data_IF_168547647189
#
_entry.id   IF_168547647189
#
_cell.length_a   1.000
_cell.length_b   1.000
_cell.length_c   1.000
_cell.angle_alpha   90.00
_cell.angle_beta   90.00
_cell.angle_gamma   90.00
#
_symmetry.space_group_name_H-M   'P 1'
#
loop_
_entity.id
_entity.type
_entity.pdbx_description
1 polymer ?
#
# COMPACT_ATOMS: atom_id res chain seq x y z
N UNK A 1 16.53 -4.84 6.99
CA UNK A 1 14.88 -4.63 7.09
C UNK A 1 15.07 -3.20 7.44
N UNK A 2 15.44 -2.46 8.53
CA UNK A 2 16.03 -1.19 8.53
C UNK A 2 16.57 -0.36 7.53
N UNK A 3 16.82 -0.66 6.51
CA UNK A 3 17.15 -0.04 5.34
C UNK A 3 15.58 1.04 4.57
N UNK A 4 14.75 -0.39 4.17
CA UNK A 4 13.18 -0.83 4.01
C UNK A 4 12.72 0.29 4.68
N UNK A 5 12.37 0.03 5.99
CA UNK A 5 11.36 1.21 7.17
C UNK A 5 12.60 2.73 6.68
N UNK A 6 13.60 2.83 6.74
CA UNK A 6 13.85 4.57 6.47
C UNK A 6 13.69 4.84 4.98
N UNK A 7 13.27 4.11 3.94
CA UNK A 7 12.59 4.40 2.75
C UNK A 7 11.00 5.09 2.95
N UNK A 8 10.87 4.55 3.92
CA UNK A 8 9.05 5.26 4.25
C UNK A 8 9.26 6.53 4.15
N UNK A 9 10.36 7.12 4.84
CA UNK A 9 10.84 8.96 4.52
C UNK A 9 10.98 9.56 3.68
N UNK A 10 11.52 8.49 2.22
CA UNK A 10 11.51 9.05 1.16
C UNK A 10 10.05 9.28 0.46
N UNK A 11 9.31 8.55 0.81
CA UNK A 11 7.97 8.55 0.58
C UNK A 11 7.38 10.09 0.06
N UNK A 12 7.19 10.97 -1.07
CA UNK A 12 6.78 12.35 -0.95
C UNK A 12 5.62 12.46 -1.62
N UNK A 13 4.98 13.44 -1.33
CA UNK A 13 3.59 13.92 -2.26
C UNK A 13 4.32 13.85 -3.61
N UNK A 14 3.92 12.74 -4.78
CA UNK A 14 4.13 12.58 -5.90
C UNK A 14 2.85 12.65 -7.04
N UNK A 15 2.73 13.67 -7.89
CA UNK A 15 1.66 13.74 -9.04
C UNK A 15 2.09 12.31 -10.30
N UNK A 16 0.84 11.50 -10.19
CA UNK A 16 0.85 9.96 -11.00
C UNK A 16 -0.41 10.38 -11.91
N UNK A 17 -0.10 10.45 -13.30
CA UNK A 17 -0.98 10.47 -14.10
C UNK A 17 -1.30 8.68 -14.18
N UNK A 18 -2.86 8.27 -14.23
CA UNK A 18 -3.01 6.88 -13.92
C UNK A 18 -3.80 6.73 -15.52
N UNK A 19 -3.28 6.50 -16.45
CA UNK A 19 -3.91 5.38 -17.44
C UNK A 19 -4.91 4.31 -17.78
N UNK A 20 -6.06 4.54 -18.25
CA UNK A 20 -6.82 3.33 -18.28
C UNK A 20 -7.91 2.97 -18.62
N UNK A 21 -8.20 1.52 -18.29
CA UNK A 21 -10.02 1.17 -17.91
C UNK A 21 -10.45 0.93 -16.66
N UNK A 22 -11.47 2.46 -16.28
CA UNK A 22 -12.00 2.46 -15.07
C UNK A 22 -13.28 1.38 -15.51
N UNK A 23 -13.20 1.17 -13.64
CA UNK A 23 -14.80 0.76 -14.02
C UNK A 23 -15.22 0.10 -12.42
N UNK A 24 -16.62 0.18 -12.20
CA UNK A 24 -17.04 -0.20 -10.86
C UNK A 24 -17.01 -1.83 -9.95
N UNK A 25 -16.36 -1.84 -8.59
CA UNK A 25 -16.26 -2.87 -8.29
C UNK A 25 -17.69 -2.57 -7.45
N UNK A 26 -18.94 -3.36 -7.73
CA UNK A 26 -19.83 -3.16 -6.40
C UNK A 26 -20.34 -4.80 -5.81
N UNK A 27 -20.59 -4.67 -4.65
CA UNK A 27 -20.77 -5.20 -3.85
C UNK A 27 -22.24 -5.39 -3.20
N UNK A 28 -22.99 -6.68 -3.35
CA UNK A 28 -24.35 -6.66 -2.88
C UNK A 28 -24.52 -7.78 -2.17
N UNK A 29 -24.59 -7.45 -0.85
CA UNK A 29 -24.66 -7.98 0.17
C UNK A 29 -26.09 -8.44 0.65
N UNK A 30 -26.33 -9.57 1.09
CA UNK A 30 -28.04 -10.12 1.71
C UNK A 30 -27.79 -11.39 2.13
N UNK A 31 -28.90 -11.93 2.54
CA UNK A 31 -28.87 -13.19 3.17
C UNK A 31 -29.93 -14.16 1.61
N UNK A 32 -29.16 -15.39 2.18
CA UNK A 32 -30.14 -16.50 1.32
C UNK A 32 -31.17 -17.77 2.67
N UNK A 33 -32.38 -17.37 2.27
CA UNK A 33 -33.14 -18.08 3.40
C UNK A 33 -34.28 -19.08 2.88
N UNK A 34 -34.27 -19.09 1.12
CA UNK A 34 -34.90 -19.95 0.75
C UNK A 34 -34.61 -20.09 -0.92
N UNK A 35 -35.25 -21.45 -1.28
CA UNK A 35 -35.39 -21.31 -2.89
C UNK A 35 -36.43 -20.81 -3.65
N UNK A 36 -36.03 -20.44 -4.71
CA UNK A 36 -36.76 -20.12 -5.63
C UNK A 36 -38.15 -20.77 -5.90
N UNK A 37 -39.44 -20.48 -5.75
CA UNK A 37 -40.69 -21.43 -6.43
C UNK A 37 -40.70 -21.34 -7.84
N UNK A 38 -39.98 -19.97 -8.53
CA UNK A 38 -39.80 -20.28 -9.89
C UNK A 38 -38.90 -21.35 -11.44
N UNK A 39 -37.76 -21.56 -9.88
CA UNK A 39 -36.35 -22.24 -10.40
C UNK A 39 -35.99 -22.67 -9.72
N UNK A 40 -34.95 -23.68 -9.60
CA UNK A 40 -34.23 -24.34 -8.69
C UNK A 40 -33.08 -23.55 -8.17
N UNK A 41 -32.79 -22.22 -7.98
CA UNK A 41 -31.99 -21.05 -7.29
C UNK A 41 -32.08 -20.22 -6.24
N UNK A 42 -30.72 -19.86 -5.39
CA UNK A 42 -31.12 -19.27 -4.69
C UNK A 42 -31.97 -17.54 -4.16
N UNK A 43 -32.72 -17.37 -3.74
CA UNK A 43 -33.06 -15.72 -3.62
C UNK A 43 -32.51 -14.75 -2.81
N UNK A 44 -31.40 -14.04 -3.28
CA UNK A 44 -30.49 -13.07 -2.64
C UNK A 44 -31.58 -11.79 -1.63
N UNK A 45 -32.04 -12.01 -0.67
CA UNK A 45 -32.49 -11.00 0.11
C UNK A 45 -31.51 -9.55 -0.15
N UNK A 46 -31.56 -8.75 -0.83
CA UNK A 46 -30.30 -8.06 -0.31
C UNK A 46 -30.48 -6.54 0.69
N UNK A 47 -29.62 -6.68 1.25
CA UNK A 47 -29.46 -5.59 3.02
C UNK A 47 -28.92 -4.77 2.32
N UNK A 48 -27.65 -4.42 2.18
CA UNK A 48 -26.68 -3.51 1.62
C UNK A 48 -26.45 -3.70 -0.34
N UNK A 49 -25.94 -2.25 -0.73
CA UNK A 49 -25.07 -2.16 -1.79
C UNK A 49 -23.98 -1.28 -1.57
N UNK A 50 -22.56 -1.68 -2.02
CA UNK A 50 -21.62 -0.63 -1.79
C UNK A 50 -21.03 -0.67 -3.29
N UNK A 51 -20.38 0.20 -3.81
CA UNK A 51 -19.98 0.67 -5.14
C UNK A 51 -18.46 1.49 -5.00
N UNK A 52 -17.86 0.96 -5.37
CA UNK A 52 -16.18 1.96 -5.36
C UNK A 52 -15.04 1.69 -6.84
N UNK A 53 -14.58 2.58 -6.65
CA UNK A 53 -13.68 2.65 -8.18
C UNK A 53 -13.15 1.10 -8.14
N UNK A 54 -12.72 0.51 -9.43
CA UNK A 54 -12.22 -0.41 -9.42
C UNK A 54 -11.32 -0.42 -10.76
N UNK A 55 -10.69 -1.57 -11.28
CA UNK A 55 -9.98 -1.49 -12.51
C UNK A 55 -8.50 -0.19 -12.01
N UNK A 56 -8.71 0.81 -12.84
CA UNK A 56 -7.99 1.79 -12.82
C UNK A 56 -7.86 2.44 -11.98
N UNK A 57 -9.46 2.61 -11.40
CA UNK A 57 -9.60 3.35 -10.72
C UNK A 57 -9.24 3.13 -9.09
N UNK A 58 -9.21 1.48 -8.70
CA UNK A 58 -8.56 0.62 -7.35
C UNK A 58 -7.00 0.96 -7.55
N UNK A 59 -6.08 1.29 -8.67
CA UNK A 59 -4.33 1.74 -9.14
C UNK A 59 -4.87 3.32 -8.22
N UNK A 60 -5.12 4.03 -9.23
CA UNK A 60 -5.67 5.73 -8.66
C UNK A 60 -5.65 5.73 -6.91
N UNK A 61 -6.39 4.93 -6.14
CA UNK A 61 -6.60 5.04 -4.75
C UNK A 61 -6.02 4.28 -4.12
N UNK A 62 -5.54 3.25 -4.59
CA UNK A 62 -4.18 3.10 -3.71
C UNK A 62 -2.70 4.30 -3.80
N UNK A 63 -3.00 4.93 -4.95
CA UNK A 63 -1.70 5.95 -4.66
C UNK A 63 -2.19 6.77 -3.75
N UNK A 64 -3.44 7.66 -3.80
CA UNK A 64 -3.84 8.41 -2.72
C UNK A 64 -3.78 7.65 -1.69
N UNK A 65 -3.50 6.59 -1.23
CA UNK A 65 -3.62 6.09 0.28
C UNK A 65 -2.53 5.81 0.39
N UNK A 66 -1.44 5.60 -0.16
CA UNK A 66 0.19 6.26 -0.36
C UNK A 66 0.68 7.39 -0.03
N UNK A 67 -0.25 8.24 -0.33
CA UNK A 67 0.14 9.68 -0.25
C UNK A 67 0.78 10.38 -1.56
N UNK A 68 0.33 9.94 -2.72
CA UNK A 68 0.12 10.42 -4.19
C UNK A 68 -0.59 11.59 -4.25
N UNK A 69 -1.11 12.16 -5.15
CA UNK A 69 -1.86 12.44 -6.37
C UNK A 69 -2.17 12.03 -7.42
N UNK A 70 -3.32 11.89 -7.74
CA UNK A 70 -3.47 11.35 -8.80
C UNK A 70 -4.30 12.11 -10.24
N UNK A 71 -3.53 12.38 -11.68
CA UNK A 71 -4.70 13.02 -12.62
C UNK A 71 -5.37 11.61 -13.23
N UNK A 72 -6.39 11.38 -13.11
CA UNK A 72 -7.25 10.15 -14.22
C UNK A 72 -7.29 10.28 -15.52
N UNK A 73 -6.62 9.44 -16.27
CA UNK A 73 -7.24 9.62 -17.72
C UNK A 73 -8.20 8.46 -18.22
N UNK A 74 -9.02 8.18 -18.63
CA UNK A 74 -9.86 7.30 -18.83
C UNK A 74 -11.28 7.67 -19.66
N UNK A 75 -12.01 6.36 -19.97
CA UNK A 75 -13.52 6.90 -20.20
C UNK A 75 -14.23 6.13 -19.66
N UNK A 76 -15.52 6.62 -19.10
CA UNK A 76 -16.87 6.72 -18.67
C UNK A 76 -18.20 6.58 -19.56
N UNK A 77 -18.67 5.86 -19.55
CA UNK A 77 -20.20 5.92 -20.07
C UNK A 77 -21.10 7.13 -19.19
N UNK A 78 -21.97 7.95 -20.83
CA UNK A 78 -22.96 8.77 -20.12
C UNK A 78 -24.00 8.21 -19.31
N UNK A 79 -24.07 7.13 -18.40
CA UNK A 79 -25.07 6.28 -17.35
C UNK A 79 -24.16 7.03 -15.75
N UNK A 80 -25.40 6.18 -15.40
CA UNK A 80 -25.60 5.90 -13.61
C UNK A 80 -23.95 5.40 -13.35
N UNK A 81 -23.92 5.12 -13.39
CA UNK A 81 -22.15 4.11 -13.36
C UNK A 81 -21.41 5.16 -13.46
N UNK A 82 -21.21 6.03 -14.94
CA UNK A 82 -19.93 6.68 -15.38
C UNK A 82 -20.12 7.91 -14.22
N UNK A 83 -21.18 8.62 -14.18
CA UNK A 83 -20.99 9.11 -13.05
C UNK A 83 -21.06 9.22 -11.59
N UNK A 84 -21.57 7.77 -11.39
CA UNK A 84 -21.14 7.78 -9.66
C UNK A 84 -19.32 7.39 -9.59
N UNK A 85 -18.73 6.78 -10.76
CA UNK A 85 -17.72 5.96 -10.87
C UNK A 85 -16.61 7.99 -10.82
N UNK A 86 -16.83 8.93 -11.41
CA UNK A 86 -16.34 10.11 -11.73
C UNK A 86 -16.45 10.41 -9.87
N UNK A 87 -17.65 10.76 -9.41
CA UNK A 87 -17.97 11.54 -8.05
C UNK A 87 -17.32 10.95 -7.35
N UNK A 88 -17.22 9.77 -7.12
CA UNK A 88 -16.55 8.55 -6.41
C UNK A 88 -14.83 8.90 -6.24
N UNK A 89 -14.60 9.32 -7.87
CA UNK A 89 -13.08 9.44 -7.56
C UNK A 89 -12.44 10.84 -7.08
N UNK A 90 -13.95 12.10 -7.42
CA UNK A 90 -13.63 13.34 -7.13
C UNK A 90 -13.91 13.95 -5.28
N UNK A 91 -14.44 12.91 -4.88
CA UNK A 91 -14.42 12.72 -3.19
C UNK A 91 -12.87 12.08 -2.38
N UNK A 92 -12.42 11.72 -3.59
CA UNK A 92 -11.08 11.10 -3.27
C UNK A 92 -9.46 12.22 -3.01
N UNK A 93 -10.16 13.84 -3.79
CA UNK A 93 -9.59 14.71 -4.56
C UNK A 93 -8.86 14.12 -5.67
N UNK A 94 -9.14 13.29 -6.64
CA UNK A 94 -8.35 12.82 -7.96
C UNK A 94 -9.26 13.60 -8.49
N UNK A 95 -7.60 14.01 -9.83
CA UNK A 95 -8.36 15.09 -10.85
C UNK A 95 -8.93 14.20 -12.42
N UNK A 96 -10.11 14.61 -12.21
CA UNK A 96 -10.93 13.65 -13.38
C UNK A 96 -11.05 14.50 -14.46
N UNK A 97 -10.02 15.39 -14.74
CA UNK A 97 -10.27 16.26 -16.37
C UNK A 97 -10.17 15.69 -17.40
N UNK A 98 -9.36 14.27 -17.03
CA UNK A 98 -8.86 13.18 -17.86
C UNK A 98 -9.74 12.28 -18.31
N UNK A 99 -11.20 12.10 -17.05
CA UNK A 99 -12.35 11.35 -17.38
C UNK A 99 -13.22 11.45 -18.55
N UNK A 100 -13.06 11.23 -19.94
CA UNK A 100 -13.55 11.63 -21.21
C UNK A 100 -14.93 10.75 -20.93
N UNK A 101 -16.41 11.23 -21.53
CA UNK A 101 -17.36 10.80 -20.98
C UNK A 101 -18.13 10.57 -22.42
N UNK A 102 -18.60 9.01 -22.82
CA UNK A 102 -18.74 8.62 -24.29
C UNK A 102 -20.26 8.39 -24.34
N UNK A 103 -20.72 8.63 -25.28
CA UNK A 103 -22.54 8.29 -25.53
C UNK A 103 -22.55 6.93 -25.71
N UNK A 104 -23.26 6.16 -25.37
CA UNK A 104 -23.74 4.77 -25.88
C UNK A 104 -22.49 4.00 -25.11
N UNK A 105 -21.33 4.08 -24.93
CA UNK A 105 -20.48 3.42 -23.64
C UNK A 105 -21.21 3.15 -22.25
N UNK A 106 -21.16 1.73 -22.30
CA UNK A 106 -21.68 1.21 -21.11
C UNK A 106 -20.61 0.97 -19.64
N UNK A 107 -20.18 1.87 -19.00
CA UNK A 107 -19.80 2.21 -17.78
C UNK A 107 -19.33 0.47 -17.21
N UNK A 108 -18.22 -0.09 -17.12
CA UNK A 108 -18.08 -1.46 -16.58
C UNK A 108 -18.91 -1.85 -15.37
N UNK A 109 -19.53 -2.60 -14.85
CA UNK A 109 -19.87 -2.53 -14.07
C UNK A 109 -19.15 -4.31 -13.16
N UNK A 110 -18.35 -4.11 -12.19
CA UNK A 110 -18.47 -5.65 -11.44
C UNK A 110 -19.35 -6.42 -9.91
N UNK A 111 -20.54 -6.55 -10.70
CA UNK A 111 -21.21 -6.48 -9.36
C UNK A 111 -21.02 -8.02 -8.34
N UNK A 112 -20.37 -8.26 -7.63
CA UNK A 112 -20.23 -9.84 -6.24
C UNK A 112 -21.42 -9.58 -5.70
N UNK A 113 -21.74 -10.74 -5.98
CA UNK A 113 -23.57 -11.19 -4.65
C UNK A 113 -22.78 -11.97 -3.71
N UNK A 114 -22.82 -11.48 -2.75
CA UNK A 114 -22.64 -12.11 -1.59
C UNK A 114 -23.59 -11.99 -0.16
N UNK A 115 -23.83 -13.50 0.31
CA UNK A 115 -24.56 -13.91 1.05
C UNK A 115 -23.72 -14.37 2.25
N UNK A 116 -24.25 -14.35 3.31
CA UNK A 116 -23.43 -15.35 4.65
C UNK A 116 -22.19 -15.20 4.69
N UNK A 117 -21.75 -14.11 4.10
CA UNK A 117 -20.07 -14.06 4.13
C UNK A 117 -19.20 -14.73 3.22
N UNK A 118 -19.89 -15.26 2.24
CA UNK A 118 -19.71 -15.71 0.99
C UNK A 118 -19.98 -15.16 -0.32
N UNK A 119 -19.24 -14.95 -1.58
CA UNK A 119 -19.85 -14.45 -2.60
C UNK A 119 -20.09 -15.57 -3.50
N UNK A 120 -21.16 -15.95 -3.66
CA UNK A 120 -22.24 -16.80 -4.53
C UNK A 120 -22.34 -16.57 -5.97
N UNK A 121 -22.36 -15.26 -6.63
CA UNK A 121 -21.75 -14.74 -7.72
C UNK A 121 -21.18 -13.72 -7.90
N UNK A 122 -20.86 -13.43 -9.47
CA UNK A 122 -20.51 -12.62 -9.90
C UNK A 122 -21.20 -11.86 -11.47
N UNK A 123 -21.97 -10.72 -11.47
CA UNK A 123 -22.21 -10.18 -12.62
C UNK A 123 -21.81 -9.35 -13.36
N UNK A 124 -21.18 -9.45 -14.49
CA UNK A 124 -20.47 -8.40 -15.31
C UNK A 124 -21.46 -7.65 -15.97
N UNK A 125 -21.59 -6.11 -15.80
CA UNK A 125 -22.17 -5.45 -16.86
C UNK A 125 -21.59 -4.57 -17.46
N UNK A 126 -21.05 -4.77 -18.60
CA UNK A 126 -19.98 -4.66 -19.49
C UNK A 126 -20.04 -5.17 -21.19
N UNK A 127 -19.43 -3.80 -21.64
CA UNK A 127 -19.41 -4.01 -23.03
C UNK A 127 -17.89 -4.04 -23.82
N UNK A 128 -17.39 -4.48 -23.90
CA UNK A 128 -15.79 -4.23 -24.88
C UNK A 128 -16.13 -3.60 -25.94
N UNK A 129 -15.46 -2.44 -26.21
CA UNK A 129 -15.65 -1.94 -27.36
C UNK A 129 -14.65 -1.04 -28.11
N UNK A 130 -14.17 -0.68 -28.86
CA UNK A 130 -12.84 0.18 -29.17
C UNK A 130 -13.90 1.66 -28.90
N UNK A 131 -12.39 2.77 -28.80
CA UNK A 131 -12.52 4.16 -28.20
C UNK A 131 -12.86 4.35 -29.91
N UNK A 132 -13.74 5.82 -30.37
CA UNK A 132 -14.41 6.35 -31.33
C UNK A 132 -13.22 6.91 -31.19
N UNK A 133 -12.95 7.37 -32.87
CA UNK A 133 -11.62 8.09 -33.62
C UNK A 133 -12.19 9.22 -33.10
N UNK A 134 -12.90 10.26 -33.23
CA UNK A 134 -13.01 11.26 -32.64
C UNK A 134 -12.83 11.79 -31.08
N UNK A 135 -13.54 11.03 -29.75
CA UNK A 135 -12.74 10.81 -28.88
C UNK A 135 -11.25 10.33 -28.36
N UNK A 136 -10.90 9.11 -29.27
CA UNK A 136 -9.21 9.13 -29.44
C UNK A 136 -8.69 10.30 -29.66
N UNK A 137 -9.03 11.59 -30.45
CA UNK A 137 -8.41 12.59 -31.12
C UNK A 137 -8.47 13.46 -29.89
N UNK A 138 -9.18 13.40 -29.31
CA UNK A 138 -9.52 14.10 -28.04
C UNK A 138 -9.12 14.47 -26.88
N UNK A 139 -8.62 12.94 -26.57
CA UNK A 139 -7.70 12.06 -25.64
C UNK A 139 -6.46 12.57 -25.94
N UNK A 140 -5.96 12.28 -27.29
CA UNK A 140 -4.22 12.40 -27.52
C UNK A 140 -4.30 13.98 -27.57
N UNK A 141 -5.37 14.90 -27.86
CA UNK A 141 -4.53 16.48 -28.01
C UNK A 141 -4.77 16.95 -26.25
N UNK A 142 -5.27 16.43 -25.51
CA UNK A 142 -5.54 17.24 -23.98
C UNK A 142 -4.17 15.94 -23.53
N UNK A 143 -3.57 14.93 -23.54
CA UNK A 143 -2.52 14.31 -23.22
C UNK A 143 -1.74 15.35 -22.15
N UNK A 144 -1.01 15.84 -23.28
CA UNK A 144 0.33 16.92 -23.23
C UNK A 144 0.28 17.76 -22.46
N UNK A 145 -1.28 18.23 -21.70
CA UNK A 145 -1.70 19.26 -20.39
C UNK A 145 -2.14 18.14 -19.80
N UNK A 146 -2.81 17.12 -19.56
CA UNK A 146 -2.72 16.71 -18.49
C UNK A 146 -1.47 16.24 -17.97
N UNK A 147 -0.54 15.65 -18.61
CA UNK A 147 0.99 15.59 -18.00
C UNK A 147 1.80 16.56 -17.54
N UNK A 148 1.34 17.24 -16.87
CA UNK A 148 1.96 18.76 -16.80
C UNK A 148 1.84 18.73 -14.78
N UNK A 149 3.34 18.67 -14.29
CA UNK A 149 3.70 18.21 -13.45
C UNK A 149 3.35 16.82 -12.99
N UNK A 150 3.42 16.28 -14.06
CA UNK A 150 3.36 14.70 -13.71
C UNK A 150 4.76 13.68 -13.68
N UNK A 151 4.85 12.82 -12.01
CA UNK A 151 6.39 12.85 -12.45
C UNK A 151 6.46 10.93 -13.32
N UNK A 152 5.43 10.36 -13.23
CA UNK A 152 5.58 9.25 -13.47
C UNK A 152 4.07 8.86 -13.90
N UNK A 153 3.93 7.99 -15.15
CA UNK A 153 2.47 7.08 -15.65
C UNK A 153 2.53 6.07 -15.37
N UNK A 154 1.40 6.25 -14.72
CA UNK A 154 0.83 4.41 -14.75
C UNK A 154 -0.27 3.88 -15.56
N UNK A 155 -0.08 3.04 -16.33
CA UNK A 155 -1.20 2.77 -17.48
C UNK A 155 -1.47 1.55 -17.40
N UNK A 156 -2.98 1.14 -16.97
CA UNK A 156 -3.67 0.12 -16.46
C UNK A 156 -4.11 -0.28 -17.41
N UNK A 157 -4.25 -1.38 -18.16
CA UNK A 157 -4.69 -1.92 -19.33
C UNK A 157 -5.73 -3.33 -18.82
N UNK A 158 -7.20 -3.45 -19.18
CA UNK A 158 -8.13 -4.34 -19.14
C UNK A 158 -8.46 -4.87 -19.49
N UNK A 159 -8.31 -4.40 -20.79
CA UNK A 159 -8.99 -4.69 -22.25
C UNK A 159 -10.10 -4.39 -22.27
N UNK A 160 -10.59 -3.09 -21.55
CA UNK A 160 -12.18 -2.51 -22.12
C UNK A 160 -11.93 -1.81 -23.36
N UNK A 161 -11.43 -1.63 -24.01
CA UNK A 161 -11.05 -0.60 -25.09
C UNK A 161 -10.66 0.58 -25.15
N UNK A 162 -10.58 1.26 -24.39
CA UNK A 162 -10.01 2.98 -24.29
C UNK A 162 -8.46 2.72 -24.30
N UNK A 163 -7.58 2.30 -23.88
CA UNK A 163 -6.37 2.08 -24.75
C UNK A 163 -5.81 1.68 -25.85
N UNK A 164 -6.04 2.45 -26.76
CA UNK A 164 -6.18 2.36 -28.28
C UNK A 164 -4.26 2.70 -28.60
N UNK A 165 -3.86 1.72 -29.53
CA UNK A 165 -2.48 1.89 -29.79
C UNK A 165 -1.52 3.15 -29.82
N UNK A 166 -2.93 3.86 -30.44
CA UNK A 166 -2.51 5.32 -30.90
C UNK A 166 -2.28 6.30 -29.46
N UNK A 167 -3.17 5.62 -28.44
CA UNK A 167 -2.96 6.40 -27.06
C UNK A 167 -2.12 6.14 -26.23
N UNK A 168 -1.49 4.36 -26.24
CA UNK A 168 -0.41 4.02 -26.23
C UNK A 168 0.76 4.61 -26.45
N UNK A 169 0.57 4.69 -27.83
CA UNK A 169 2.00 5.27 -28.42
C UNK A 169 2.36 6.79 -28.30
N UNK A 170 1.33 7.46 -28.07
CA UNK A 170 1.22 9.23 -27.65
C UNK A 170 1.44 8.78 -26.70
N UNK A 171 1.16 8.66 -25.18
CA UNK A 171 1.26 8.86 -23.95
C UNK A 171 2.80 8.25 -23.46
N UNK A 172 3.21 7.07 -24.30
CA UNK A 172 4.48 6.66 -23.85
C UNK A 172 5.38 7.67 -25.05
N UNK A 173 5.15 8.14 -25.72
CA UNK A 173 6.18 9.06 -26.66
C UNK A 173 6.39 10.15 -25.72
N UNK A 174 5.47 11.04 -25.40
CA UNK A 174 5.41 11.91 -24.69
C UNK A 174 6.31 12.15 -23.20
N UNK A 175 5.99 10.76 -22.76
CA UNK A 175 6.42 10.24 -21.71
C UNK A 175 8.11 10.76 -21.80
N UNK A 176 8.22 9.61 -22.81
CA UNK A 176 9.75 9.35 -23.14
C UNK A 176 10.34 11.02 -23.42
N UNK A 177 9.73 11.67 -24.55
CA UNK A 177 10.00 13.32 -24.29
C UNK A 177 10.68 14.19 -23.16
N UNK A 178 9.65 13.83 -22.36
CA UNK A 178 9.84 14.93 -21.03
C UNK A 178 10.44 14.32 -20.05
N UNK A 179 10.66 12.94 -20.03
CA UNK A 179 12.20 12.10 -19.30
C UNK A 179 10.93 11.30 -18.18
N UNK A 180 9.35 11.38 -18.17
CA UNK A 180 8.64 10.73 -17.07
C UNK A 180 8.66 9.37 -17.36
N UNK A 181 8.72 8.66 -16.44
CA UNK A 181 9.32 7.18 -15.94
C UNK A 181 7.31 7.05 -16.25
N UNK A 182 7.47 5.39 -17.23
CA UNK A 182 6.26 4.68 -17.42
C UNK A 182 6.08 3.01 -16.83
N UNK A 183 5.33 2.99 -16.13
CA UNK A 183 5.02 0.99 -15.90
C UNK A 183 3.52 0.74 -16.30
N UNK A 184 3.59 0.04 -17.40
CA UNK A 184 2.26 -0.80 -17.58
C UNK A 184 1.95 -2.00 -17.25
N UNK A 185 0.94 -1.88 -16.53
CA UNK A 185 0.19 -3.29 -15.97
C UNK A 185 -0.80 -4.07 -17.79
N UNK A 186 -0.02 -4.98 -18.29
CA UNK A 186 -0.72 -4.99 -19.33
C UNK A 186 -1.58 -6.27 -19.33
N UNK A 187 -2.31 -6.27 -20.47
CA UNK A 187 -3.46 -7.12 -21.08
C UNK A 187 -3.54 -7.81 -21.95
N UNK A 188 -3.56 -8.74 -22.42
CA UNK A 188 -3.48 -9.63 -23.54
C UNK A 188 -2.38 -10.39 -23.10
N UNK A 189 -1.94 -11.07 -24.74
CA UNK A 189 -0.81 -11.66 -25.30
C UNK A 189 -0.02 -10.62 -26.03
N UNK A 190 -0.45 -9.23 -26.57
CA UNK A 190 0.56 -8.91 -27.53
C UNK A 190 0.86 -8.06 -26.95
N UNK A 191 2.26 -7.56 -26.14
CA UNK A 191 2.92 -6.54 -25.81
C UNK A 191 3.50 -5.86 -26.91
N UNK A 192 2.98 -5.59 -27.75
CA UNK A 192 4.14 -4.74 -28.55
C UNK A 192 3.38 -3.29 -29.30
N UNK A 193 1.93 -2.97 -28.37
CA UNK A 193 1.47 -2.45 -27.96
C UNK A 193 1.83 -0.99 -27.03
N UNK A 194 2.90 -1.96 -25.95
CA UNK A 194 3.56 -0.66 -25.50
C UNK A 194 5.16 -0.55 -25.53
N UNK A 195 5.67 -0.74 -26.64
CA UNK A 195 6.75 -0.52 -27.14
C UNK A 195 7.05 1.23 -26.57
N UNK A 196 8.37 0.45 -25.81
CA UNK A 196 8.94 2.18 -25.69
C UNK A 196 8.66 2.35 -24.14
N UNK A 197 7.61 1.54 -23.27
CA UNK A 197 7.55 1.92 -21.76
C UNK A 197 9.02 1.03 -21.37
N UNK A 198 9.48 2.15 -20.01
CA UNK A 198 10.53 1.63 -18.86
C UNK A 198 10.27 0.57 -18.59
N UNK A 199 8.67 0.47 -18.06
CA UNK A 199 8.41 -1.17 -17.47
C UNK A 199 7.26 -1.67 -17.75
N UNK A 200 7.51 -2.86 -17.81
CA UNK A 200 5.84 -3.65 -17.80
C UNK A 200 6.13 -4.57 -16.69
N UNK A 201 5.01 -5.00 -15.80
CA UNK A 201 4.33 -5.68 -14.70
C UNK A 201 3.25 -6.79 -15.44
N UNK A 202 3.96 -7.91 -15.87
CA UNK A 202 2.78 -8.72 -16.71
C UNK A 202 2.33 -9.71 -14.69
N UNK A 203 1.74 -10.75 -14.82
CA UNK A 203 1.54 -11.97 -13.65
C UNK A 203 1.95 -12.56 -14.91
N UNK A 204 2.31 -14.11 -14.31
CA UNK A 204 3.20 -14.91 -15.10
C UNK A 204 2.28 -15.72 -15.89
N UNK A 205 0.92 -15.74 -15.81
CA UNK A 205 0.37 -16.19 -17.15
C UNK A 205 0.10 -15.33 -17.87
N UNK A 206 0.23 -14.13 -17.90
CA UNK A 206 0.14 -12.80 -19.18
C UNK A 206 1.60 -12.80 -19.60
N UNK A 207 2.66 -13.18 -18.94
CA UNK A 207 4.26 -13.29 -19.32
C UNK A 207 4.16 -14.50 -20.01
N UNK A 208 3.90 -15.69 -19.92
CA UNK A 208 3.71 -17.06 -20.82
C UNK A 208 3.07 -17.03 -21.59
N UNK A 209 1.55 -16.00 -21.65
CA UNK A 209 0.68 -16.21 -22.75
C UNK A 209 1.70 -15.38 -23.85
N UNK A 210 2.10 -14.14 -23.90
CA UNK A 210 2.80 -13.16 -24.24
C UNK A 210 4.22 -13.82 -25.34
N UNK A 211 4.66 -14.92 -24.42
CA UNK A 211 6.27 -15.32 -24.95
C UNK A 211 6.18 -16.13 -25.81
N UNK A 212 4.30 -16.64 -26.23
CA UNK A 212 3.45 -18.07 -26.83
C UNK A 212 4.73 -19.25 -26.33
N UNK A 213 4.85 -19.30 -25.09
CA UNK A 213 5.28 -20.23 -24.42
C UNK A 213 4.12 -21.22 -23.38
N UNK A 214 4.88 -22.83 -23.31
CA UNK A 214 4.22 -23.19 -22.00
C UNK A 214 4.23 -22.52 -20.59
N UNK A 215 3.95 -22.83 -20.29
CA UNK A 215 3.79 -22.49 -18.40
C UNK A 215 4.95 -23.79 -17.54
N UNK A 216 5.45 -24.70 -18.22
CA UNK A 216 6.74 -25.35 -18.03
C UNK A 216 8.23 -24.79 -18.17
N UNK A 217 8.14 -23.92 -18.43
CA UNK A 217 9.17 -23.16 -19.58
C UNK A 217 9.74 -22.42 -18.72
N UNK A 218 11.40 -22.47 -18.19
CA UNK A 218 12.14 -21.44 -17.42
C UNK A 218 11.47 -20.29 -17.78
N UNK A 219 11.57 -18.99 -16.73
CA UNK A 219 11.53 -17.96 -16.47
C UNK A 219 12.44 -17.08 -17.48
N UNK A 220 13.64 -17.41 -16.97
CA UNK A 220 14.80 -16.59 -17.90
C UNK A 220 14.13 -16.36 -19.50
N UNK A 221 13.42 -17.51 -19.90
CA UNK A 221 13.35 -18.04 -21.37
C UNK A 221 12.66 -17.20 -21.81
N UNK A 222 11.50 -17.40 -21.02
CA UNK A 222 10.28 -16.21 -21.38
C UNK A 222 10.72 -14.88 -21.03
N UNK A 223 11.59 -14.28 -20.09
CA UNK A 223 11.68 -13.00 -20.30
C UNK A 223 12.64 -12.97 -21.70
N UNK A 224 13.73 -13.48 -22.34
CA UNK A 224 14.66 -13.03 -22.90
C UNK A 224 13.66 -13.34 -24.67
N UNK A 225 12.49 -13.76 -24.79
CA UNK A 225 11.85 -13.82 -26.17
C UNK A 225 10.78 -12.90 -25.99
N UNK A 226 10.27 -12.14 -24.49
CA UNK A 226 9.64 -10.91 -24.21
C UNK A 226 10.69 -9.66 -24.86
N UNK A 227 12.16 -9.80 -24.19
CA UNK A 227 12.73 -8.72 -24.74
C UNK A 227 13.27 -8.45 -26.14
N UNK A 228 13.46 -9.87 -26.65
CA UNK A 228 13.81 -9.89 -28.02
C UNK A 228 12.56 -9.38 -29.00
N UNK A 229 11.59 -9.64 -28.67
CA UNK A 229 10.01 -8.63 -29.56
C UNK A 229 9.43 -7.85 -29.09
N UNK A 230 9.78 -7.39 -28.03
CA UNK A 230 9.45 -5.96 -26.99
C UNK A 230 10.43 -4.92 -27.08
N UNK A 231 10.31 -3.86 -27.37
CA UNK A 231 11.19 -3.06 -26.85
C UNK A 231 10.86 -1.98 -25.90
N UNK A 232 11.02 -2.67 -24.19
CA UNK A 232 10.94 -2.65 -23.37
C UNK A 232 12.49 -2.45 -22.19
N UNK A 233 12.79 -1.50 -21.52
CA UNK A 233 13.97 -1.81 -20.61
C UNK A 233 13.93 -3.05 -19.55
N UNK A 234 12.53 -2.97 -18.72
CA UNK A 234 12.18 -3.30 -17.36
C UNK A 234 11.35 -4.54 -17.92
N UNK A 235 11.36 -5.54 -17.34
CA UNK A 235 10.17 -6.32 -17.37
C UNK A 235 10.45 -6.91 -15.31
N UNK A 236 8.81 -6.47 -15.10
CA UNK A 236 8.50 -6.95 -13.66
C UNK A 236 7.05 -8.35 -13.63
N UNK A 237 7.97 -9.81 -13.38
CA UNK A 237 7.06 -10.41 -13.31
C UNK A 237 6.53 -10.64 -11.77
N UNK A 238 5.06 -10.71 -11.54
CA UNK A 238 4.44 -11.26 -10.59
C UNK A 238 4.25 -12.25 -10.55
N UNK A 239 4.29 -13.71 -9.72
CA UNK A 239 4.30 -14.82 -9.63
C UNK A 239 3.97 -15.68 -8.18
N UNK A 240 2.45 -14.96 -8.00
CA UNK A 240 1.81 -15.03 -6.87
C UNK A 240 2.78 -15.13 -5.13
N UNK A 241 3.08 -16.54 -4.83
CA UNK A 241 2.96 -16.85 -3.77
C UNK A 241 5.07 -16.68 -3.64
N UNK A 242 5.29 -17.16 -5.12
CA UNK A 242 6.56 -16.97 -5.23
C UNK A 242 7.34 -15.49 -5.71
N UNK A 243 6.42 -14.58 -5.68
CA UNK A 243 6.50 -13.36 -4.93
C UNK A 243 6.81 -12.57 -6.59
N UNK A 244 8.19 -11.67 -6.60
CA UNK A 244 8.49 -10.92 -7.73
C UNK A 244 9.50 -11.21 -8.45
N UNK A 245 9.50 -11.33 -9.73
CA UNK A 245 10.83 -11.02 -10.52
C UNK A 245 11.17 -10.15 -11.32
N UNK A 246 12.56 -9.02 -11.72
CA UNK A 246 12.88 -8.20 -12.18
C UNK A 246 13.53 -8.55 -12.84
N UNK A 247 13.54 -8.25 -14.32
CA UNK A 247 14.16 -8.59 -15.28
C UNK A 247 14.83 -7.42 -15.86
N UNK A 248 16.40 -7.12 -16.23
CA UNK A 248 16.11 -5.93 -17.38
C UNK A 248 17.26 -6.43 -18.58
N UNK A 249 17.37 -5.46 -19.48
CA UNK A 249 17.67 -5.85 -20.61
C UNK A 249 18.92 -6.45 -20.92
N UNK A 250 19.89 -6.15 -19.91
CA UNK A 250 21.19 -6.95 -19.67
C UNK A 250 21.48 -8.44 -19.70
N UNK A 251 20.09 -8.91 -19.70
CA UNK A 251 19.92 -10.13 -19.14
C UNK A 251 19.99 -10.38 -17.60
N UNK A 252 20.17 -9.67 -16.36
CA UNK A 252 20.32 -9.91 -15.32
C UNK A 252 18.56 -9.98 -14.42
N UNK A 253 18.75 -10.91 -13.60
CA UNK A 253 17.23 -11.41 -12.58
C UNK A 253 17.38 -11.37 -11.41
N UNK A 254 16.80 -10.28 -10.75
CA UNK A 254 16.70 -10.37 -9.28
C UNK A 254 15.13 -10.93 -8.95
N UNK A 255 15.22 -11.90 -7.85
CA UNK A 255 14.13 -12.68 -7.56
C UNK A 255 14.04 -11.90 -5.67
N UNK A 256 12.53 -11.13 -6.04
CA UNK A 256 12.60 -10.75 -4.50
C UNK A 256 10.53 -11.71 -4.17
N UNK A 257 11.12 -12.69 -3.00
CA UNK A 257 10.04 -13.54 -2.86
C UNK A 257 9.29 -12.61 -1.71
N UNK A 258 8.09 -13.60 -1.24
CA UNK A 258 7.25 -12.87 -0.17
C UNK A 258 7.67 -13.45 1.27
N UNK A 259 7.27 -13.45 1.85
CA UNK A 259 6.80 -14.09 3.23
C UNK A 259 5.52 -14.10 3.52
N UNK A 260 4.75 -14.62 2.61
CA UNK A 260 3.43 -14.36 3.00
C UNK A 260 2.85 -15.70 4.43
N UNK A 261 1.94 -14.90 4.82
CA UNK A 261 1.11 -15.08 6.08
C UNK A 261 -0.25 -15.65 5.40
N UNK A 262 -1.40 -16.15 5.82
CA UNK A 262 -2.67 -16.93 5.63
C UNK A 262 -3.58 -15.85 4.47
N UNK A 263 -3.56 -15.96 3.23
CA UNK A 263 -4.09 -15.81 1.68
C UNK A 263 -5.61 -15.29 2.41
N UNK A 264 -6.36 -14.36 1.88
CA UNK A 264 -7.41 -14.29 2.50
C UNK A 264 -8.51 -14.14 1.01
N UNK A 265 -7.88 -13.22 0.41
CA UNK A 265 -8.50 -12.95 -0.82
C UNK A 265 -6.81 -11.93 -1.62
N UNK A 266 -6.96 -12.63 -3.24
CA UNK A 266 -5.82 -12.28 -3.79
C UNK A 266 -6.41 -10.62 -5.25
N UNK A 267 -7.42 -10.18 -5.42
CA UNK A 267 -8.29 -9.02 -5.76
C UNK A 267 -7.57 -8.05 -5.73
N UNK A 268 -6.71 -7.31 -6.48
CA UNK A 268 -6.24 -6.19 -6.67
C UNK A 268 -4.51 -6.29 -5.83
N UNK A 269 -4.32 -7.29 -5.83
CA UNK A 269 -2.71 -7.46 -5.13
C UNK A 269 -1.90 -6.65 -6.52
N UNK A 270 -2.39 -6.96 -8.00
CA UNK A 270 -1.12 -6.40 -9.06
C UNK A 270 -1.24 -5.03 -9.16
N UNK A 271 -2.84 -4.56 -8.92
CA UNK A 271 -2.86 -3.06 -8.70
C UNK A 271 -2.04 -2.22 -7.74
N UNK A 272 -2.44 -3.16 -6.84
CA UNK A 272 -1.28 -2.50 -5.74
C UNK A 272 0.45 -2.31 -5.62
N UNK A 273 0.91 -3.61 -6.33
CA UNK A 273 2.10 -3.92 -6.73
C UNK A 273 2.35 -2.07 -8.06
N UNK A 274 1.75 -2.25 -8.79
CA UNK A 274 1.66 -1.17 -9.56
C UNK A 274 1.59 0.38 -9.36
N UNK A 275 0.94 0.55 -8.23
CA UNK A 275 0.75 1.71 -7.39
C UNK A 275 1.65 1.98 -6.44
N UNK A 276 2.19 1.10 -5.74
CA UNK A 276 3.17 1.33 -4.80
C UNK A 276 4.70 1.40 -5.74
N UNK A 277 5.22 0.42 -6.45
CA UNK A 277 5.94 0.79 -7.31
C UNK A 277 5.83 2.10 -7.72
N UNK A 278 5.20 2.79 -8.62
CA UNK A 278 4.78 3.68 -9.28
C UNK A 278 5.64 5.50 -8.21
N UNK A 279 4.40 4.83 -7.05
CA UNK A 279 4.85 6.09 -5.86
C UNK A 279 6.06 6.35 -5.30
N UNK A 280 6.68 4.72 -5.35
CA UNK A 280 8.39 5.07 -4.75
C UNK A 280 9.08 5.58 -6.11
N UNK A 281 9.01 5.09 -6.95
CA UNK A 281 10.07 5.73 -8.00
C UNK A 281 10.40 7.33 -8.73
N UNK A 282 8.46 7.64 -8.46
CA UNK A 282 8.27 9.06 -8.23
C UNK A 282 8.78 9.70 -6.78
N UNK A 283 9.20 9.18 -6.03
CA UNK A 283 9.53 9.58 -4.95
C UNK A 283 11.01 9.74 -4.92
N UNK A 284 11.86 9.05 -6.24
CA UNK A 284 13.28 8.86 -6.42
C UNK A 284 13.95 7.27 -5.33
N UNK A 285 13.05 6.90 -5.15
CA UNK A 285 13.44 5.31 -4.94
C UNK A 285 13.79 4.05 -5.67
N UNK A 286 15.03 3.76 -5.72
CA UNK A 286 15.67 2.71 -6.55
C UNK A 286 14.48 1.34 -6.85
N UNK A 287 14.22 1.12 -7.90
CA UNK A 287 12.99 0.14 -8.36
C UNK A 287 13.66 -0.88 -8.08
N UNK A 288 14.51 -1.65 -7.39
CA UNK A 288 14.66 -2.78 -6.91
C UNK A 288 14.03 -2.80 -5.37
N UNK A 289 14.46 -1.91 -4.52
CA UNK A 289 13.51 -1.25 -2.88
C UNK A 289 12.21 -0.72 -3.71
N UNK A 290 11.63 -0.42 -4.16
CA UNK A 290 10.11 0.03 -4.68
C UNK A 290 9.97 -1.16 -5.31
N UNK A 291 10.28 -2.36 -5.61
CA UNK A 291 9.48 -3.92 -5.87
C UNK A 291 9.47 -4.66 -4.01
N UNK A 292 10.66 -4.03 -3.60
CA UNK A 292 10.36 -4.87 -1.87
C UNK A 292 9.10 -3.97 -1.47
N UNK A 293 9.32 -2.81 -1.48
CA UNK A 293 7.95 -2.19 -0.76
C UNK A 293 6.98 -2.54 -1.41
N UNK A 294 6.77 -2.58 -2.38
CA UNK A 294 5.33 -3.44 -3.50
C UNK A 294 5.13 -4.62 -2.98
N UNK A 295 6.22 -5.55 -2.53
CA UNK A 295 5.78 -7.05 -2.19
C UNK A 295 5.33 -7.10 -0.63
N UNK A 296 5.63 -6.21 -0.20
CA UNK A 296 5.28 -6.13 1.65
C UNK A 296 3.91 -5.69 1.13
N UNK A 297 3.87 -4.42 0.45
CA UNK A 297 2.24 -4.11 0.01
C UNK A 297 1.20 -5.14 -0.54
N UNK A 298 1.81 -5.44 -1.44
CA UNK A 298 0.55 -6.73 -2.15
C UNK A 298 0.55 -7.89 -0.64
N UNK A 299 1.65 -7.91 -0.26
CA UNK A 299 1.04 -8.98 1.14
C UNK A 299 0.19 -8.84 2.31
N UNK A 300 -0.14 -7.64 2.25
CA UNK A 300 -0.69 -6.79 3.51
C UNK A 300 -2.21 -6.67 2.71
N UNK A 301 -2.47 -6.68 1.52
CA UNK A 301 -3.66 -6.29 0.65
C UNK A 301 -4.17 -7.59 1.17
N UNK A 302 -3.70 -8.99 0.70
CA UNK A 302 -3.97 -9.87 0.13
C UNK A 302 -4.89 -10.88 1.37
N UNK A 303 -3.95 -10.18 2.57
CA UNK A 303 -4.38 -10.45 4.14
C UNK A 303 -5.87 -9.85 4.40
N UNK A 304 -6.72 -9.08 3.40
CA UNK A 304 -7.29 -8.76 3.87
C UNK A 304 -8.74 -9.35 2.70
N UNK A 305 -10.24 -8.78 3.18
CA UNK A 305 -11.22 -9.52 2.13
C UNK A 305 -11.27 -7.90 1.08
N UNK A 306 -11.70 -8.29 -0.19
CA UNK A 306 -11.83 -7.23 -1.40
C UNK A 306 -10.57 -6.56 -1.75
N UNK A 307 -10.88 -5.43 -2.39
CA UNK A 307 -9.85 -4.74 -3.12
C UNK A 307 -9.01 -3.89 -1.63
N UNK A 308 -8.04 -3.85 -1.32
CA UNK A 308 -7.85 -3.25 0.36
C UNK A 308 -6.87 -2.54 -0.24
N UNK A 309 -6.72 -1.25 0.31
CA UNK A 309 -6.48 0.15 0.08
C UNK A 309 -5.39 -0.10 1.12
N UNK A 310 -3.73 -0.21 0.56
CA UNK A 310 -2.54 -0.30 1.40
C UNK A 310 -2.49 1.60 1.98
N UNK A 311 -2.25 1.91 3.19
CA UNK A 311 -1.68 2.95 3.26
C UNK A 311 0.08 3.05 3.80
N UNK A 312 0.64 4.16 3.86
CA UNK A 312 1.74 3.96 4.85
C UNK A 312 1.49 3.40 5.94
N UNK A 313 1.31 3.83 6.72
CA UNK A 313 1.10 3.20 8.25
C UNK A 313 0.32 1.59 7.84
N UNK A 314 0.13 1.47 7.11
CA UNK A 314 0.05 -0.80 6.99
C UNK A 314 1.19 -1.00 6.97
N UNK A 315 2.16 -0.33 5.79
CA UNK A 315 3.86 -0.76 5.39
C UNK A 315 4.24 -0.82 6.83
N UNK A 316 4.18 0.72 6.91
CA UNK A 316 5.05 0.98 8.54
C UNK A 316 5.08 -0.46 10.01
N UNK A 317 3.70 -0.58 10.03
CA UNK A 317 3.25 -1.52 10.92
C UNK A 317 3.71 -3.28 10.05
N UNK A 318 3.62 -3.30 9.34
CA UNK A 318 4.40 -4.36 8.85
C UNK A 318 6.07 -4.88 8.45
N UNK A 319 6.50 -3.67 8.23
CA UNK A 319 7.84 -3.37 8.19
C UNK A 319 8.65 -3.66 9.79
N UNK A 320 7.76 -2.96 10.65
CA UNK A 320 8.34 -3.13 12.35
C UNK A 320 8.01 -4.93 12.53
N UNK A 321 6.84 -5.34 12.25
CA UNK A 321 6.87 -6.63 12.41
C UNK A 321 8.32 -7.63 11.94
N UNK A 322 8.61 -7.28 10.49
CA UNK A 322 9.51 -7.91 10.16
C UNK A 322 10.78 -7.57 10.70
N UNK A 323 10.82 -6.35 10.99
CA UNK A 323 12.16 -6.08 12.03
C UNK A 323 12.12 -6.26 13.36
N UNK A 324 11.28 -7.08 13.62
CA UNK A 324 10.74 -7.55 15.30
C UNK A 324 12.50 -7.78 16.31
N UNK A 325 13.37 -8.25 15.04
CA UNK A 325 14.06 -8.27 16.00
C UNK A 325 15.18 -7.70 16.16
N UNK A 326 15.09 -6.39 15.81
CA UNK A 326 15.67 -4.89 15.85
C UNK A 326 14.83 -3.70 16.78
N UNK A 327 13.68 -4.03 17.85
CA UNK A 327 13.11 -3.05 18.86
C UNK A 327 13.53 -1.95 18.97
N UNK A 328 14.66 -0.73 18.19
CA UNK A 328 15.98 -0.14 18.70
C UNK A 328 15.50 0.72 17.29
N UNK A 329 15.19 2.07 17.36
CA UNK A 329 15.16 3.05 16.68
C UNK A 329 15.99 4.27 17.07
N UNK A 330 16.08 4.85 16.07
CA UNK A 330 16.87 5.76 15.85
C UNK A 330 16.01 6.61 14.15
N UNK A 331 16.89 8.06 14.55
CA UNK A 331 16.04 9.39 13.64
C UNK A 331 15.78 8.92 12.10
N UNK A 332 16.59 7.59 11.32
CA UNK A 332 15.86 6.96 10.58
C UNK A 332 14.68 6.13 10.31
N UNK A 333 14.32 6.17 11.41
CA UNK A 333 13.09 5.25 11.77
C UNK A 333 11.75 5.87 12.28
N UNK A 334 12.14 7.25 12.52
CA UNK A 334 11.14 8.18 13.28
C UNK A 334 10.02 8.23 12.69
N UNK A 335 9.94 8.74 11.52
CA UNK A 335 8.80 8.59 9.71
C UNK A 335 7.78 7.50 10.16
N UNK A 336 8.63 6.19 9.96
CA UNK A 336 7.72 5.29 10.02
C UNK A 336 6.94 4.32 11.47
N UNK A 337 7.72 5.52 12.79
CA UNK A 337 6.95 4.81 13.48
C UNK A 337 6.20 6.18 13.75
N UNK A 338 6.03 7.62 13.90
CA UNK A 338 4.93 8.23 13.54
C UNK A 338 4.23 7.45 12.75
N UNK A 339 3.90 7.08 11.99
CA UNK A 339 2.57 6.19 11.01
C UNK A 339 2.67 5.33 11.64
N UNK A 340 2.86 4.47 11.97
CA UNK A 340 2.61 3.26 13.01
C UNK A 340 1.81 3.45 13.89
N UNK A 341 2.58 4.77 15.05
CA UNK A 341 1.54 5.22 15.58
C UNK A 341 -0.01 5.87 15.79
N UNK A 342 0.13 6.16 14.24
CA UNK A 342 -0.82 7.56 14.12
C UNK A 342 -2.28 6.63 14.57
N UNK A 343 -3.02 7.69 15.61
CA UNK A 343 -3.94 6.98 15.28
C UNK A 343 -4.33 6.10 16.91
N UNK A 344 -3.22 5.66 16.81
CA UNK A 344 -2.96 4.56 17.95
C UNK A 344 -2.92 5.23 19.80
N UNK A 345 -3.26 4.72 21.09
CA UNK A 345 -2.70 4.85 21.87
C UNK A 345 -1.33 3.94 21.88
N UNK A 346 -0.36 5.01 22.85
CA UNK A 346 0.83 4.36 23.43
C UNK A 346 1.16 4.69 24.66
N UNK A 347 2.29 4.26 24.88
CA UNK A 347 2.96 4.79 26.29
C UNK A 347 4.07 4.50 26.53
N UNK A 348 4.44 5.72 26.98
CA UNK A 348 5.99 5.86 26.70
C UNK A 348 6.55 5.25 28.44
N UNK A 349 7.82 4.39 28.32
CA UNK A 349 8.39 4.02 30.00
C UNK A 349 9.67 4.56 29.55
N UNK A 350 10.01 5.14 30.21
CA UNK A 350 11.77 6.17 30.99
C UNK A 350 12.55 5.21 31.42
N UNK A 351 13.80 4.62 31.46
CA UNK A 351 14.72 3.93 32.40
C UNK A 351 15.95 4.31 31.79
N UNK A 352 16.33 3.85 33.17
CA UNK A 352 18.40 3.86 32.56
C UNK A 352 19.27 2.63 32.93
N UNK A 353 19.94 2.65 32.09
CA UNK A 353 20.33 1.04 31.50
C UNK A 353 21.34 0.89 32.98
N UNK A 354 21.41 2.02 33.88
CA UNK A 354 22.26 1.22 35.05
C UNK A 354 21.89 0.81 36.27
N UNK A 355 20.72 0.48 36.24
CA UNK A 355 19.56 -0.10 36.67
C UNK A 355 19.44 -1.48 35.92
N UNK A 356 20.20 -1.80 35.10
CA UNK A 356 20.43 -3.18 34.02
C UNK A 356 19.05 -3.94 34.18
N UNK A 357 18.57 -5.19 33.76
CA UNK A 357 17.55 -5.73 33.51
C UNK A 357 17.02 -6.61 35.69
N UNK A 358 16.20 -5.21 36.22
CA UNK A 358 15.94 -5.86 37.25
C UNK A 358 14.92 -6.73 37.51
N UNK A 359 14.20 -6.74 38.33
CA UNK A 359 12.73 -7.44 38.79
C UNK A 359 11.91 -6.04 38.99
N UNK A 360 12.56 -5.05 39.10
CA UNK A 360 11.28 -3.76 39.01
C UNK A 360 10.99 -3.66 37.58
N UNK A 361 12.36 -3.51 37.14
CA UNK A 361 11.80 -3.21 35.44
C UNK A 361 11.04 -4.19 34.90
N UNK A 362 11.14 -5.85 34.86
CA UNK A 362 10.15 -6.37 34.22
C UNK A 362 9.02 -6.39 34.69
N UNK A 363 8.82 -5.98 36.18
CA UNK A 363 7.44 -5.33 36.96
C UNK A 363 6.89 -4.75 36.38
N UNK A 364 7.73 -3.22 35.74
CA UNK A 364 6.98 -2.24 35.65
C UNK A 364 6.37 -2.42 34.25
N UNK A 365 7.26 -3.26 33.77
CA UNK A 365 6.57 -3.51 32.00
C UNK A 365 5.22 -4.49 32.25
N UNK A 366 5.57 -5.07 32.98
CA UNK A 366 4.20 -6.02 33.26
C UNK A 366 2.89 -5.51 33.50
N UNK A 367 3.36 -4.47 34.39
CA UNK A 367 2.12 -3.85 35.46
C UNK A 367 1.27 -2.52 33.99
N UNK A 368 2.46 -1.94 33.29
CA UNK A 368 2.16 -0.96 31.94
C UNK A 368 1.13 -2.01 30.83
N UNK A 369 1.65 -3.30 30.73
CA UNK A 369 1.04 -3.82 29.56
C UNK A 369 -0.23 -4.05 30.22
N UNK A 370 -0.17 -5.28 30.91
CA UNK A 370 -1.39 -5.56 31.75
C UNK A 370 -3.04 -4.86 32.07
N UNK A 371 -2.14 -3.24 32.25
CA UNK A 371 -3.33 -2.22 32.82
C UNK A 371 -4.23 -2.03 31.39
N UNK A 372 -3.34 -2.27 30.47
CA UNK A 372 -4.06 -1.71 28.79
C UNK A 372 -3.21 -2.94 27.87
N UNK A 373 -3.76 -3.25 27.69
CA UNK A 373 -3.17 -4.57 26.60
C UNK A 373 -2.85 -3.99 24.99
N UNK A 374 -3.87 -3.16 24.91
CA UNK A 374 -4.13 -2.16 23.71
C UNK A 374 -3.21 -0.92 23.57
N UNK A 375 -2.36 -0.95 23.95
CA UNK A 375 -1.71 0.14 24.06
C UNK A 375 0.01 0.02 23.54
N UNK A 376 0.42 0.08 22.69
CA UNK A 376 2.01 0.33 22.96
C UNK A 376 2.84 1.16 23.42
N UNK A 377 3.75 -0.19 23.47
CA UNK A 377 5.01 0.42 24.86
C UNK A 377 5.85 0.89 24.00
N UNK A 378 6.41 2.12 24.42
CA UNK A 378 7.72 2.54 23.90
C UNK A 378 8.81 3.04 24.95
N UNK A 379 9.82 2.02 25.02
CA UNK A 379 10.62 2.37 26.28
C UNK A 379 11.51 3.28 25.87
N UNK A 380 11.89 4.27 26.31
CA UNK A 380 13.01 5.45 26.18
C UNK A 380 14.33 4.87 27.24
N UNK A 381 15.18 4.85 26.36
CA UNK A 381 16.33 4.59 27.40
C UNK A 381 17.39 5.98 27.22
N UNK A 382 17.56 6.04 28.09
CA UNK A 382 17.87 7.88 28.53
C UNK A 382 19.84 7.83 28.14
N UNK A 383 20.11 6.66 28.71
CA UNK A 383 21.85 6.68 28.68
C UNK A 383 22.33 7.39 26.99
N UNK A 384 23.25 7.94 27.16
CA UNK A 384 24.43 8.45 26.07
C UNK A 384 24.95 6.84 25.03
N UNK A 385 25.30 6.19 26.15
CA UNK A 385 25.81 5.27 25.63
C UNK A 385 25.43 4.02 26.66
N UNK A 386 23.54 3.53 25.90
CA UNK A 386 23.43 2.37 26.53
C UNK A 386 23.90 1.15 25.91
N UNK A 387 23.80 0.24 27.39
CA UNK A 387 25.07 -1.24 27.50
C UNK A 387 23.87 -2.05 25.81
N UNK A 388 24.47 -2.87 25.34
CA UNK A 388 24.02 -3.42 24.25
C UNK A 388 23.27 -5.37 24.50
N UNK A 389 23.76 -5.51 25.57
CA UNK A 389 23.14 -6.89 26.52
C UNK A 389 21.89 -6.02 27.03
N UNK A 390 22.18 -5.04 27.67
CA UNK A 390 20.75 -4.59 28.08
C UNK A 390 19.61 -4.29 27.52
N UNK A 391 20.24 -3.54 25.73
CA UNK A 391 18.86 -3.49 24.85
C UNK A 391 18.87 -4.27 24.05
N UNK A 392 19.71 -5.46 24.00
CA UNK A 392 18.95 -7.21 23.76
C UNK A 392 18.05 -7.93 24.36
N UNK A 393 18.26 -7.56 25.41
CA UNK A 393 17.33 -8.33 26.71
C UNK A 393 16.26 -7.40 26.70
N UNK A 394 15.81 -5.88 26.44
CA UNK A 394 14.86 -5.22 26.34
C UNK A 394 14.25 -5.52 25.09
N UNK A 395 15.00 -6.02 23.82
CA UNK A 395 14.26 -5.98 22.45
C UNK A 395 13.19 -7.04 22.48
N UNK A 396 14.18 -8.47 23.31
CA UNK A 396 14.05 -9.68 23.78
C UNK A 396 12.24 -9.87 24.22
N UNK A 397 11.97 -8.50 24.64
CA UNK A 397 10.63 -8.93 25.19
C UNK A 397 9.76 -8.77 24.71
N UNK A 398 8.54 -9.51 24.79
CA UNK A 398 7.00 -9.55 24.33
C UNK A 398 6.01 -8.17 24.11
N UNK A 399 6.58 -7.58 25.22
CA UNK A 399 5.65 -6.68 25.99
C UNK A 399 6.04 -4.60 25.57
N UNK A 400 7.25 -5.43 24.84
CA UNK A 400 8.05 -3.91 24.39
C UNK A 400 7.45 -3.97 22.97
N UNK A 401 7.50 -2.89 22.64
CA UNK A 401 6.87 -2.59 21.35
C UNK A 401 8.12 -2.17 20.42
N UNK A 402 8.75 -1.13 21.09
CA UNK A 402 9.29 -0.39 20.53
C UNK A 402 10.03 0.41 21.41
N UNK A 403 11.72 0.37 20.87
CA UNK A 403 12.78 0.77 22.41
C UNK A 403 13.39 2.61 21.59
N UNK A 404 13.57 3.41 22.08
CA UNK A 404 14.20 4.89 21.62
C UNK A 404 15.31 5.00 22.40
N UNK A 405 16.62 5.12 22.32
CA UNK A 405 17.82 5.29 22.32
C UNK A 405 18.22 6.56 22.44
N UNK A 406 17.52 8.02 21.37
CA UNK A 406 18.24 8.86 21.80
C UNK A 406 17.03 10.03 22.42
N UNK A 407 17.39 11.08 23.01
CA UNK A 407 16.59 12.00 23.86
C UNK A 407 15.58 12.46 22.50
N UNK A 408 16.64 13.02 21.42
CA UNK A 408 15.98 13.77 20.10
C UNK A 408 14.90 12.93 19.64
N UNK A 409 15.49 11.86 19.17
CA UNK A 409 14.45 10.96 18.63
C UNK A 409 12.98 11.20 19.36
N UNK A 410 12.86 11.07 20.61
CA UNK A 410 11.76 10.85 21.66
C UNK A 410 10.89 12.42 21.54
N UNK A 411 12.14 13.32 21.52
CA UNK A 411 11.60 14.98 21.52
C UNK A 411 10.64 14.99 20.32
N UNK A 412 11.31 14.42 19.03
CA UNK A 412 10.81 14.94 17.76
C UNK A 412 9.73 14.26 17.52
N UNK A 413 9.54 12.60 18.11
CA UNK A 413 7.77 11.82 18.24
C UNK A 413 7.38 12.86 19.69
N UNK A 414 7.63 12.84 20.51
CA UNK A 414 6.67 14.06 21.38
C UNK A 414 5.64 14.83 20.80
N UNK A 415 6.58 15.87 19.90
CA UNK A 415 5.92 16.96 19.39
C UNK A 415 5.16 16.56 18.35
N UNK A 416 5.19 15.48 17.41
CA UNK A 416 4.18 14.62 16.79
C UNK A 416 3.29 14.25 16.90
N UNK A 417 3.32 13.23 18.22
CA UNK A 417 2.12 12.69 19.04
C UNK A 417 2.26 12.30 20.21
N UNK A 418 1.52 12.66 20.55
CA UNK A 418 1.87 12.53 22.26
C UNK A 418 0.67 11.32 22.34
N UNK A 419 1.71 10.91 23.79
CA UNK A 419 1.19 9.68 24.10
C UNK A 419 0.63 10.21 25.07
N UNK A 420 -0.39 8.53 25.65
CA UNK A 420 -1.99 8.27 26.67
C UNK A 420 -1.51 8.46 27.53
N UNK A 421 0.03 7.96 27.73
CA UNK A 421 0.53 7.85 29.13
C UNK A 421 1.97 7.51 29.61
N UNK A 422 2.40 8.66 30.53
CA UNK A 422 4.11 8.68 30.61
C UNK A 422 4.36 8.22 32.13
N UNK A 423 5.29 7.10 31.89
CA UNK A 423 6.42 6.49 33.30
C UNK A 423 7.71 7.01 33.51
N UNK A 424 8.01 6.85 34.41
CA UNK A 424 9.60 6.92 34.76
C UNK A 424 9.83 5.56 35.62
N UNK A 425 10.79 5.17 35.34
CA UNK A 425 10.68 3.90 36.73
C UNK A 425 12.40 4.94 37.24
N UNK A 426 12.11 4.92 38.42
CA UNK A 426 12.98 6.16 39.17
C UNK A 426 13.55 5.32 40.73
N UNK A 427 14.85 4.73 40.96
CA UNK A 427 15.11 3.70 42.12
C UNK A 427 14.09 2.63 42.57
N UNK A 428 14.28 2.25 41.44
CA UNK A 428 12.81 0.59 41.47
C UNK A 428 11.10 0.78 41.51
N UNK A 429 10.92 2.01 41.58
CA UNK A 429 9.26 2.15 41.45
C UNK A 429 9.14 3.00 40.51
N UNK A 430 8.01 2.63 39.77
CA UNK A 430 7.22 3.30 38.56
C UNK A 430 6.28 4.50 38.95
N UNK A 431 6.97 5.59 38.70
CA UNK A 431 6.07 6.88 38.78
C UNK A 431 5.46 7.32 37.55
N UNK A 432 4.16 7.66 37.25
CA UNK A 432 3.54 8.34 36.49
C UNK A 432 3.85 9.71 36.18
N UNK A 433 3.38 10.52 35.00
CA UNK A 433 3.97 11.72 35.01
C UNK A 433 2.71 12.11 34.16
N UNK A 434 1.98 12.92 34.29
CA UNK A 434 0.70 14.14 33.65
C UNK A 434 1.48 15.08 32.82
N UNK A 435 2.49 14.67 31.96
CA UNK A 435 3.26 15.46 30.90
C UNK A 435 4.34 14.32 30.70
N UNK A 436 3.99 14.34 28.60
CA UNK A 436 5.64 13.74 28.13
C UNK A 436 6.92 14.50 28.04
N UNK A 437 6.69 15.69 28.25
CA UNK A 437 8.16 16.48 28.50
C UNK A 437 9.13 16.13 29.78
N UNK A 438 8.29 15.75 30.54
CA UNK A 438 8.89 15.03 32.15
C UNK A 438 10.05 13.99 31.45
N UNK A 439 9.42 13.30 30.33
CA UNK A 439 10.94 12.26 29.96
C UNK A 439 12.43 13.37 29.72
N UNK A 440 11.81 14.93 29.07
CA UNK A 440 12.83 15.19 28.40
C UNK A 440 13.67 15.71 29.17
N UNK A 441 13.28 15.75 30.47
CA UNK A 441 14.77 16.76 31.75
C UNK A 441 15.47 15.92 32.27
N UNK A 442 16.69 16.25 32.28
CA UNK A 442 17.77 15.49 32.73
C UNK A 442 18.30 15.38 34.10
N UNK A 443 16.84 16.05 35.21
CA UNK A 443 17.47 16.14 36.63
C UNK A 443 15.51 15.62 37.20
N UNK A 444 15.48 14.89 38.16
CA UNK A 444 13.77 14.71 38.33
C UNK A 444 13.07 15.72 38.49
N UNK A 445 11.79 16.17 37.64
CA UNK A 445 10.96 16.75 37.47
C UNK A 445 10.46 16.31 39.54
N UNK A 446 10.04 17.48 40.36
CA UNK A 446 9.40 17.19 40.87
C UNK A 446 7.76 16.13 41.02
N UNK A 447 8.04 15.02 41.60
CA UNK A 447 7.27 13.98 41.52
C UNK A 447 5.80 14.41 41.91
N UNK A 448 4.61 14.57 41.75
CA UNK A 448 3.32 14.68 42.47
C UNK A 448 2.88 13.40 42.63
N UNK A 449 3.09 13.09 43.67
CA UNK A 449 2.59 11.37 44.62
C UNK A 449 0.98 11.17 44.31
N UNK A 450 0.40 10.38 43.43
CA UNK A 450 -0.36 10.19 43.10
C UNK A 450 -1.30 9.20 44.12
N UNK A 451 -1.80 9.39 45.47
CA UNK A 451 -2.45 8.71 46.29
C UNK A 451 -3.78 7.94 45.96
N UNK A 452 -3.59 6.52 44.92
CA UNK A 452 -4.60 5.79 45.24
C UNK A 452 -5.32 6.09 46.18
N UNK A 453 -6.13 6.62 46.78
CA UNK A 453 -7.02 5.90 48.11
C UNK A 453 -7.67 4.95 48.31
N UNK A 454 -7.29 3.96 48.63
CA UNK A 454 -8.59 2.43 48.77
C UNK A 454 -9.33 3.03 49.58
N UNK A 455 -10.70 3.34 49.17
CA UNK A 455 -11.88 3.42 49.91
C UNK A 455 -12.27 1.63 50.67
N UNK A 456 -12.52 1.59 51.69
CA UNK A 456 -12.79 0.03 52.48
C UNK A 456 -14.33 -0.67 51.78
#
# INVERSE_FOLDING_TARGET
MVKLIGLLSSLCPVNVLVIGDFMLDTYTTGKVRRISPEAPVSVLHVQNEESRPGGTGNVALNIISLGGKVVAVGRVGADAAGRHLRESLEKEEIDVRGLFVQEGYRTPVKNRLIADSQQVLRVDFETNSPIPEDLEASVVEELSQLMRGVHIIAISDYAKGFLSVRILEEVISLAKQRGIPTIVDPKGDDFSKYRGADIIKPNLSEAVAAAKMSSTVILDHVAKVLFDHILIDKLLITRSEAGISLFERNGERFDFPVRSREVKDVTGAGDTVLSMVSVALASGIDLKEAIQLANIAAGIAIERVGCARINIGDLAVRLFELDAENKVFDEEHLFALQQALRGKCYCVLRVDSKLGMSNALFRAIREISQKDPSKELIVYVRDETPDEEFISLLSSLAEVDFIVLKCESLRNLLESIQPSQVFSLLDGSLVAHDHAKALLVHSPLPVTPVFLRADY
#
